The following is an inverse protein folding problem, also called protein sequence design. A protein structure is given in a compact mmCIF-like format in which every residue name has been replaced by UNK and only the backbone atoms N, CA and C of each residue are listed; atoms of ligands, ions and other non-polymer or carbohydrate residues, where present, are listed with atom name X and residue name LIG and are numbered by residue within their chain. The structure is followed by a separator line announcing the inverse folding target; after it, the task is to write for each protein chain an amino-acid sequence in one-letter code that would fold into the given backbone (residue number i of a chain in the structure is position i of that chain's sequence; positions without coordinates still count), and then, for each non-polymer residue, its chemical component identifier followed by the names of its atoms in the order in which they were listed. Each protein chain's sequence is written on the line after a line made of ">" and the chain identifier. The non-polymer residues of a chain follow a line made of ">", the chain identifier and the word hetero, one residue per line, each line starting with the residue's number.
data_IF_782412221448
#
_entry.id   IF_782412221448
#
_cell.length_a   1.000
_cell.length_b   1.000
_cell.length_c   1.000
_cell.angle_alpha   90.00
_cell.angle_beta   90.00
_cell.angle_gamma   90.00
#
_symmetry.space_group_name_H-M   'P 1'
#
loop_
_entity.id
_entity.type
_entity.pdbx_description
1 polymer ?
#
# COMPACT_ATOMS: atom_id res chain seq x y z
N UNK A 1 8.36 5.76 1.56
CA UNK A 1 6.80 5.14 1.69
C UNK A 1 6.50 3.78 0.84
N UNK A 2 7.08 3.25 0.27
CA UNK A 2 7.11 2.09 -0.96
C UNK A 2 6.88 1.01 -0.27
N UNK A 3 7.59 0.70 1.45
CA UNK A 3 7.74 -0.21 2.00
C UNK A 3 6.13 -0.36 2.66
N UNK A 4 5.29 0.73 3.11
CA UNK A 4 4.28 1.08 3.67
C UNK A 4 3.30 0.54 2.66
N UNK A 5 3.40 0.94 1.42
CA UNK A 5 2.75 0.08 -0.21
C UNK A 5 2.72 -0.90 -0.10
N UNK A 6 4.15 -0.96 -0.29
CA UNK A 6 4.00 -2.86 -0.19
C UNK A 6 3.34 -3.67 0.79
N UNK A 7 3.26 -3.55 2.11
CA UNK A 7 2.87 -4.23 2.98
C UNK A 7 1.02 -4.22 2.62
N UNK A 8 0.73 -3.22 1.79
CA UNK A 8 -0.70 -2.97 1.39
C UNK A 8 -1.08 -4.12 0.19
N UNK A 9 -0.37 -4.00 -0.63
CA UNK A 9 -0.37 -5.42 -1.30
C UNK A 9 -0.36 -6.41 -0.85
N UNK A 10 0.87 -7.05 -0.09
CA UNK A 10 0.99 -8.33 0.46
C UNK A 10 -0.18 -8.82 0.89
N UNK A 11 -0.79 -7.91 2.08
CA UNK A 11 -1.77 -8.02 2.49
C UNK A 11 -3.38 -8.15 1.94
N UNK A 12 -3.23 -8.30 0.85
CA UNK A 12 -4.12 -8.67 -0.56
C UNK A 12 -3.78 -9.86 -1.17
N UNK A 13 -2.83 -10.64 -0.78
CA UNK A 13 -1.82 -11.57 -1.58
C UNK A 13 -3.34 -12.78 -1.41
N UNK A 14 -3.91 -13.34 -2.60
CA UNK A 14 -4.62 -14.25 -2.71
C UNK A 14 -6.17 -13.90 -2.42
N UNK A 15 -6.52 -12.92 -2.19
CA UNK A 15 -8.00 -12.17 -1.47
C UNK A 15 -8.44 -11.21 -3.22
N UNK A 16 -7.70 -11.08 -3.94
CA UNK A 16 -8.38 -10.83 -5.48
C UNK A 16 -8.55 -11.87 -6.27
N UNK A 17 -9.40 -11.27 -7.37
CA UNK A 17 -9.66 -12.32 -8.24
C UNK A 17 -9.05 -12.41 -9.44
N UNK A 18 -9.15 -13.48 -10.03
CA UNK A 18 -8.17 -13.58 -11.63
C UNK A 18 -8.10 -12.62 -12.45
N UNK A 19 -6.98 -11.71 -13.11
CA UNK A 19 -6.90 -10.75 -13.35
C UNK A 19 -7.43 -9.00 -13.19
N UNK A 20 -7.08 -9.53 -11.50
CA UNK A 20 -8.07 -7.96 -10.92
C UNK A 20 -5.95 -7.68 -10.49
N UNK A 21 -5.85 -6.80 -9.75
CA UNK A 21 -4.97 -5.93 -9.18
C UNK A 21 -5.28 -4.76 -8.58
N UNK A 22 -4.55 -4.15 -7.78
CA UNK A 22 -4.86 -3.31 -6.93
C UNK A 22 -3.73 -1.85 -6.86
N UNK A 23 -4.16 -0.46 -6.91
CA UNK A 23 -3.30 0.39 -7.40
C UNK A 23 -3.38 1.45 -6.06
N UNK A 24 -2.73 1.90 -5.81
CA UNK A 24 -2.53 3.29 -4.91
C UNK A 24 -3.26 4.40 -5.56
N UNK A 25 -4.36 4.69 -4.84
CA UNK A 25 -5.45 6.09 -5.55
C UNK A 25 -5.12 7.19 -4.26
N UNK A 26 -4.63 7.14 -2.38
CA UNK A 26 -4.34 8.23 -1.90
C UNK A 26 -3.20 7.39 -0.57
N UNK A 27 -2.62 8.30 0.15
CA UNK A 27 -1.83 7.74 0.87
C UNK A 27 -1.65 9.43 1.59
N UNK A 28 -1.69 9.03 2.97
CA UNK A 28 -1.46 9.97 4.02
C UNK A 28 -0.40 9.38 5.01
N UNK A 29 0.56 9.96 5.64
CA UNK A 29 1.55 9.22 5.97
C UNK A 29 1.85 10.38 7.08
N UNK A 30 1.86 10.34 8.76
CA UNK A 30 2.68 10.78 9.88
C UNK A 30 4.11 10.40 9.98
N UNK A 31 4.86 10.87 9.93
CA UNK A 31 6.59 10.47 10.08
C UNK A 31 6.85 10.95 11.04
N UNK A 32 7.15 10.25 12.29
CA UNK A 32 6.61 10.82 14.02
C UNK A 32 8.02 10.79 14.75
N UNK A 33 8.97 9.62 14.31
CA UNK A 33 10.01 9.88 14.32
C UNK A 33 11.04 9.07 13.38
N UNK A 34 12.69 9.58 13.58
CA UNK A 34 13.51 9.39 12.95
C UNK A 34 13.81 7.60 12.81
N UNK A 35 14.73 7.50 12.16
CA UNK A 35 15.47 5.90 11.40
C UNK A 35 16.93 6.23 11.06
N UNK A 36 17.57 5.71 12.06
CA UNK A 36 18.77 5.87 11.28
C UNK A 36 19.53 4.99 10.14
N UNK A 37 20.45 5.37 9.20
CA UNK A 37 20.90 4.54 8.28
C UNK A 37 21.16 2.97 8.98
N UNK A 38 20.76 1.83 8.16
CA UNK A 38 21.15 0.49 9.01
C UNK A 38 19.90 -0.40 9.56
N UNK A 39 19.17 0.86 9.75
CA UNK A 39 18.24 0.22 11.13
C UNK A 39 17.11 -1.02 10.69
N UNK A 40 16.64 -1.44 10.95
CA UNK A 40 15.75 -2.68 10.38
C UNK A 40 14.04 -2.10 10.34
N UNK A 41 13.70 -1.69 9.65
CA UNK A 41 12.42 -0.72 9.25
C UNK A 41 11.62 -2.05 9.12
N UNK A 42 10.45 -2.11 10.00
CA UNK A 42 9.40 -2.94 9.62
C UNK A 42 8.13 -2.44 8.73
N UNK A 43 7.23 -3.00 7.73
CA UNK A 43 5.88 -2.19 7.60
C UNK A 43 4.72 -3.12 7.86
N UNK A 44 3.83 -2.76 8.40
CA UNK A 44 2.30 -3.64 8.59
C UNK A 44 0.85 -2.91 8.25
N UNK A 45 0.27 -3.19 7.76
CA UNK A 45 -0.81 -2.71 7.08
C UNK A 45 -2.25 -3.99 7.26
N UNK A 46 -2.94 -3.43 8.06
CA UNK A 46 -4.81 -3.88 8.04
C UNK A 46 -5.77 -3.42 7.21
N UNK A 47 -6.54 -3.56 6.56
CA UNK A 47 -7.81 -3.48 5.78
C UNK A 47 -8.46 -3.16 6.73
N UNK A 48 -8.89 -2.16 7.15
CA UNK A 48 -9.74 -1.36 8.00
C UNK A 48 -11.17 -0.91 7.13
N UNK A 49 -11.19 -1.39 6.21
CA UNK A 49 -12.69 -0.67 5.28
C UNK A 49 -12.64 -1.46 3.75
N UNK A 50 -13.65 -2.12 3.30
CA UNK A 50 -14.06 -2.23 2.30
C UNK A 50 -15.06 -1.74 1.17
N UNK A 51 -14.88 -0.33 0.65
CA UNK A 51 -16.42 0.11 -0.12
C UNK A 51 -16.13 -0.32 -1.25
N UNK A 52 -16.81 -1.31 -2.06
CA UNK A 52 -16.79 -1.66 -3.29
C UNK A 52 -15.44 -2.22 -3.56
N UNK A 53 -14.73 -1.49 -4.79
CA UNK A 53 -13.72 -1.33 -4.86
C UNK A 53 -12.46 -0.79 -4.61
N UNK A 54 -13.12 0.28 -3.36
CA UNK A 54 -12.16 0.76 -2.26
C UNK A 54 -11.76 -0.02 -1.60
N UNK A 55 -10.28 0.17 -1.12
CA UNK A 55 -9.61 -0.86 -0.02
C UNK A 55 -9.04 0.42 1.07
N UNK A 56 -9.25 0.85 1.97
CA UNK A 56 -8.89 1.50 3.09
C UNK A 56 -8.01 0.62 4.25
N UNK A 57 -6.78 0.95 4.26
CA UNK A 57 -5.98 0.32 4.83
C UNK A 57 -5.28 1.26 6.30
N UNK A 58 -5.45 0.60 7.20
CA UNK A 58 -4.63 1.57 8.17
C UNK A 58 -3.26 0.98 8.61
N UNK A 59 -1.90 1.59 8.40
CA UNK A 59 -0.65 0.95 8.39
C UNK A 59 0.56 1.44 9.31
N UNK A 60 1.22 0.46 9.77
CA UNK A 60 2.55 1.87 10.64
C UNK A 60 3.65 0.96 10.01
N UNK A 61 4.57 1.71 10.10
CA UNK A 61 6.15 1.44 9.93
C UNK A 61 6.77 1.32 11.42
N UNK A 62 7.92 0.54 11.88
CA UNK A 62 8.59 0.22 12.66
C UNK A 62 9.83 -0.11 13.11
N UNK A 63 11.02 0.65 13.94
CA UNK A 63 12.33 0.07 14.11
C UNK A 63 12.27 -0.70 15.87
N UNK A 64 12.14 -1.92 15.62
CA UNK A 64 12.12 -2.74 17.12
C UNK A 64 10.43 -2.29 17.01
N UNK A 65 10.26 -2.13 18.72
CA UNK A 65 8.69 -1.74 19.10
C UNK A 65 8.33 -0.23 18.60
N UNK A 66 9.30 0.55 18.46
CA UNK A 66 9.26 2.39 18.25
C UNK A 66 8.49 2.37 16.79
N UNK A 67 7.21 2.83 16.86
CA UNK A 67 6.52 3.79 15.73
C UNK A 67 7.36 4.67 14.97
N UNK A 68 8.04 4.46 13.87
CA UNK A 68 8.43 5.56 13.20
C UNK A 68 7.45 6.44 12.40
N UNK A 69 6.55 5.69 11.68
CA UNK A 69 5.36 6.28 10.67
C UNK A 69 4.07 5.45 10.69
N UNK A 70 2.96 6.12 10.78
CA UNK A 70 1.72 5.93 10.65
C UNK A 70 1.10 5.91 9.37
N UNK A 71 0.17 5.67 8.64
CA UNK A 71 -0.36 6.04 7.60
C UNK A 71 -1.81 5.04 7.33
N UNK A 72 -2.50 6.00 6.03
CA UNK A 72 -3.88 5.71 5.89
C UNK A 72 -3.23 5.62 4.12
N UNK A 73 -3.66 3.91 4.00
CA UNK A 73 -3.94 4.50 2.16
C UNK A 73 -5.15 3.43 1.77
N UNK A 74 -5.59 4.30 0.71
CA UNK A 74 -6.55 4.04 -0.11
C UNK A 74 -6.01 2.82 -1.52
N UNK A 75 -6.14 1.87 -1.70
CA UNK A 75 -5.70 1.00 -3.13
C UNK A 75 -7.48 1.11 -3.24
N UNK A 76 -7.37 0.93 -4.81
CA UNK A 76 -8.77 0.69 -5.73
C UNK A 76 -8.54 -0.91 -6.35
N UNK A 77 -9.01 -1.42 -6.54
CA UNK A 77 -9.31 -2.75 -7.39
C UNK A 77 -9.48 -2.45 -8.63
N UNK A 78 -8.72 -2.75 -9.60
CA UNK A 78 -8.58 -2.91 -10.97
C UNK A 78 -8.80 -3.83 -12.06
N UNK A 79 -8.96 -3.94 -13.20
CA UNK A 79 -8.95 -5.16 -14.14
C UNK A 79 -7.96 -4.91 -14.56
N UNK A 80 -6.76 -5.64 -14.76
CA UNK A 80 -5.58 -5.53 -14.82
C UNK A 80 -5.03 -5.23 -16.29
N UNK A 81 -5.46 -5.65 -17.25
CA UNK A 81 -5.60 -5.44 -18.72
C UNK A 81 -6.30 -4.25 -19.30
N UNK A 82 -7.39 -4.06 -18.81
CA UNK A 82 -8.13 -2.54 -18.75
C UNK A 82 -7.25 -1.44 -18.03
N UNK A 83 -6.88 -2.11 -17.23
CA UNK A 83 -6.36 -0.56 -16.30
C UNK A 83 -4.64 -0.40 -17.47
N UNK A 84 -4.09 -1.15 -17.92
CA UNK A 84 -2.72 -1.49 -18.66
C UNK A 84 -2.96 -0.53 -20.35
N UNK A 85 -4.13 -0.79 -20.57
CA UNK A 85 -4.61 -0.24 -22.02
C UNK A 85 -5.20 1.16 -22.14
N UNK A 86 -4.82 1.60 -21.18
CA UNK A 86 -5.45 3.15 -20.63
C UNK A 86 -3.85 4.06 -20.48
N UNK A 87 -2.88 3.17 -20.14
CA UNK A 87 -1.88 3.88 -19.94
C UNK A 87 -0.84 3.72 -21.23
N UNK A 88 -0.23 4.64 -21.56
CA UNK A 88 0.67 4.60 -22.94
C UNK A 88 1.81 3.77 -22.70
N UNK A 89 2.07 2.63 -23.08
CA UNK A 89 3.07 1.94 -22.46
C UNK A 89 4.81 1.97 -23.20
N UNK A 90 4.44 2.95 -24.21
CA UNK A 90 6.07 3.78 -24.68
C UNK A 90 6.02 4.98 -24.82
N UNK A 91 5.53 5.47 -23.86
CA UNK A 91 5.56 6.87 -22.51
C UNK A 91 6.84 6.53 -21.48
N UNK A 92 7.91 6.17 -22.10
CA UNK A 92 9.34 6.56 -21.02
C UNK A 92 10.92 6.30 -21.95
#
# INVERSE_FOLDING_TARGET
>A
MALIEEATVKALDGSLADGETSVGMRIHVDHVAPSAPGAGVTAEAVLERVEGRRLTFGASATVGDAVVATATIIRVVVETQRFLDRVDVDAT
#
